data_IF_835661167357
#
_entry.id   IF_835661167357
#
_cell.length_a   1.000
_cell.length_b   1.000
_cell.length_c   1.000
_cell.angle_alpha   90.00
_cell.angle_beta   90.00
_cell.angle_gamma   90.00
#
_symmetry.space_group_name_H-M   'P 1'
#
loop_
_entity.id
_entity.type
_entity.pdbx_description
1 polymer ?
#
# COMPACT_ATOMS: atom_id res chain seq x y z
N UNK A 1 14.65 10.42 -13.79
CA UNK A 1 13.61 9.74 -13.08
C UNK A 1 12.35 9.53 -14.36
N UNK A 2 11.78 8.19 -14.18
CA UNK A 2 10.87 7.91 -15.01
C UNK A 2 9.57 7.82 -14.35
N UNK A 3 8.53 8.32 -14.34
CA UNK A 3 7.18 8.06 -13.41
C UNK A 3 6.69 6.68 -14.04
N UNK A 4 6.71 5.51 -13.10
CA UNK A 4 5.93 4.65 -13.69
C UNK A 4 4.41 3.83 -13.69
N UNK A 5 4.02 4.34 -12.55
CA UNK A 5 2.54 4.32 -12.54
C UNK A 5 1.84 5.35 -11.00
N UNK A 6 0.72 5.17 -10.98
CA UNK A 6 -0.36 5.88 -9.97
C UNK A 6 -1.33 5.28 -9.22
N UNK A 7 -1.49 5.13 -8.40
CA UNK A 7 -2.90 4.08 -8.04
C UNK A 7 -3.44 4.63 -6.65
N UNK A 8 -4.23 4.60 -7.08
CA UNK A 8 -5.02 4.50 -5.19
C UNK A 8 -6.36 3.70 -5.19
N UNK A 9 -6.88 3.25 -3.70
CA UNK A 9 -8.20 2.71 -3.73
C UNK A 9 -8.73 3.24 -2.41
N UNK A 10 -8.49 4.64 -2.06
CA UNK A 10 -9.35 5.34 -1.06
C UNK A 10 -10.50 5.40 -1.62
N UNK A 11 -11.80 4.83 -0.31
CA UNK A 11 -13.21 5.26 -0.32
C UNK A 11 -13.36 6.62 -0.16
N UNK A 12 -13.95 7.26 -1.05
CA UNK A 12 -14.45 9.21 -1.55
C UNK A 12 -15.51 9.03 -1.19
N UNK A 13 -16.59 8.00 -0.80
CA UNK A 13 -18.23 8.22 -1.17
C UNK A 13 -18.48 9.25 0.38
N UNK A 14 -18.97 10.53 0.72
CA UNK A 14 -19.40 10.80 1.86
C UNK A 14 -20.45 9.99 2.87
N UNK A 15 -20.34 9.98 4.17
CA UNK A 15 -20.99 9.32 4.80
C UNK A 15 -21.69 7.78 4.17
N UNK A 16 -20.71 7.41 3.76
CA UNK A 16 -20.72 5.87 3.24
C UNK A 16 -19.65 5.48 4.71
N UNK A 17 -20.02 3.76 4.72
CA UNK A 17 -19.11 3.15 5.43
C UNK A 17 -17.50 2.96 4.99
N UNK A 18 -16.76 2.75 6.39
CA UNK A 18 -15.08 2.79 5.58
C UNK A 18 -14.68 1.74 4.45
N UNK A 19 -14.20 2.02 3.51
CA UNK A 19 -13.72 1.85 2.51
C UNK A 19 -12.80 2.28 1.89
N UNK A 20 -12.17 1.17 1.08
CA UNK A 20 -10.56 1.37 0.68
C UNK A 20 -9.50 1.49 1.75
N UNK A 21 -8.46 2.09 1.52
CA UNK A 21 -7.80 1.99 2.15
C UNK A 21 -7.24 3.72 3.30
N UNK A 22 -7.24 3.99 4.03
CA UNK A 22 -7.95 5.55 5.21
C UNK A 22 -6.70 5.46 6.09
N UNK A 23 -6.73 6.88 5.88
CA UNK A 23 -4.97 6.97 6.64
C UNK A 23 -4.28 6.49 7.03
N UNK A 24 -3.29 6.41 5.71
CA UNK A 24 -1.76 5.57 5.83
C UNK A 24 -0.91 6.08 6.74
N UNK A 25 -0.58 5.56 7.76
CA UNK A 25 0.02 5.52 8.62
C UNK A 25 1.16 4.46 8.76
N UNK A 26 2.85 4.41 8.94
CA UNK A 26 4.07 3.66 9.44
C UNK A 26 4.13 3.19 7.63
N UNK A 27 5.52 3.12 6.95
CA UNK A 27 5.65 2.51 5.89
C UNK A 27 7.04 2.22 5.95
N UNK A 28 7.16 0.87 5.51
CA UNK A 28 7.78 0.03 5.85
C UNK A 28 8.03 -0.80 4.17
N UNK A 29 9.68 -0.21 4.00
CA UNK A 29 9.84 -1.31 2.47
C UNK A 29 10.34 -2.87 3.13
N UNK A 30 10.47 -3.60 2.38
CA UNK A 30 11.00 -5.45 2.67
C UNK A 30 11.58 -5.68 1.23
N UNK A 31 13.09 -5.40 1.50
CA UNK A 31 13.87 -5.58 0.63
C UNK A 31 14.08 -7.22 -0.21
N UNK A 32 13.76 -7.93 -1.48
CA UNK A 32 13.57 -8.69 -1.97
C UNK A 32 14.36 -10.04 -1.25
N UNK A 33 15.54 -9.56 -0.75
CA UNK A 33 16.03 -11.01 0.09
C UNK A 33 15.77 -11.06 1.47
N UNK A 34 14.67 -10.42 1.94
CA UNK A 34 14.01 -10.30 3.06
C UNK A 34 12.58 -10.62 3.33
N UNK A 35 12.62 -11.30 1.80
CA UNK A 35 10.88 -11.25 1.32
C UNK A 35 10.30 -12.97 1.32
N UNK A 36 9.51 -13.60 2.21
CA UNK A 36 9.21 -14.92 1.62
C UNK A 36 8.64 -15.06 0.03
N UNK A 37 8.37 -13.64 -0.41
CA UNK A 37 8.27 -13.90 -1.79
C UNK A 37 9.23 -13.80 -2.86
N UNK A 38 10.79 -13.94 -2.53
CA UNK A 38 11.68 -13.15 -2.98
C UNK A 38 11.41 -12.08 -3.96
N UNK A 39 10.68 -10.96 -3.51
CA UNK A 39 10.14 -10.03 -4.19
C UNK A 39 10.30 -8.50 -3.40
N UNK A 40 10.38 -7.22 -3.50
CA UNK A 40 10.62 -6.26 -3.40
C UNK A 40 8.97 -5.57 -2.34
N UNK A 41 8.32 -5.69 -1.58
CA UNK A 41 7.50 -5.16 -0.81
C UNK A 41 7.53 -3.55 -0.26
N UNK A 42 5.99 -2.87 -0.41
CA UNK A 42 5.66 -1.90 0.65
C UNK A 42 4.98 -1.98 1.42
N UNK A 43 4.41 -1.96 2.58
CA UNK A 43 3.63 -2.19 3.69
C UNK A 43 3.13 -0.94 4.36
N UNK A 44 2.28 -0.76 3.90
CA UNK A 44 1.53 -0.14 4.60
C UNK A 44 0.46 -0.14 5.39
N UNK A 45 0.62 0.29 7.16
CA UNK A 45 -0.73 0.56 7.75
C UNK A 45 -1.85 1.42 7.03
N UNK A 46 -3.11 1.31 7.63
CA UNK A 46 -3.93 2.16 7.52
C UNK A 46 -4.92 2.71 8.82
N UNK A 47 -4.58 3.57 9.48
CA UNK A 47 -4.96 3.54 10.92
C UNK A 47 -6.57 3.54 11.32
N UNK A 48 -7.35 4.12 9.67
CA UNK A 48 -8.41 4.52 10.07
C UNK A 48 -9.53 3.14 9.10
N UNK A 49 -8.95 2.47 8.26
CA UNK A 49 -9.49 1.25 7.59
C UNK A 49 -9.39 0.23 8.52
N UNK A 50 -8.65 0.18 9.24
CA UNK A 50 -7.80 -1.22 10.15
C UNK A 50 -6.98 -1.90 9.38
N UNK A 51 -6.75 -1.40 8.11
CA UNK A 51 -6.54 -2.56 7.20
C UNK A 51 -4.30 -2.03 6.93
N UNK A 52 -4.10 -2.98 6.32
CA UNK A 52 -2.72 -3.14 6.08
C UNK A 52 -2.16 -3.36 4.46
N UNK A 53 -2.00 -2.78 3.89
CA UNK A 53 -2.04 -3.18 2.03
C UNK A 53 -0.34 -3.37 1.83
N UNK A 54 -0.27 -4.57 1.49
CA UNK A 54 1.15 -5.12 0.52
C UNK A 54 1.36 -4.62 -0.55
N UNK A 55 1.94 -4.20 -1.37
CA UNK A 55 2.61 -3.94 -2.53
C UNK A 55 4.16 -4.83 -3.02
N UNK A 56 3.52 -5.51 -3.96
CA UNK A 56 4.75 -5.56 -4.56
C UNK A 56 5.55 -4.59 -5.75
N UNK A 57 6.77 -4.59 -5.79
CA UNK A 57 7.42 -3.31 -6.59
C UNK A 57 8.46 -4.18 -7.25
N UNK A 58 7.66 -3.83 -8.87
CA UNK A 58 8.60 -4.83 -10.29
C UNK A 58 9.12 -3.24 -10.82
N UNK A 59 9.87 -3.20 -11.44
CA UNK A 59 10.98 -3.05 -11.93
C UNK A 59 10.29 -3.83 -13.54
N UNK A 60 9.30 -2.87 -14.39
CA UNK A 60 9.03 -2.89 -15.76
C UNK A 60 10.61 -3.06 -16.28
#
# INVERSE_FOLDING_TARGET
MKFQDYFYNRGLEPSADISGDLAPEGITFVPAAQSATNEALLIVGNEISGSIAVWEITTQ
#
